data_IF_296910486888
#
_entry.id   IF_296910486888
#
_cell.length_a   1.000
_cell.length_b   1.000
_cell.length_c   1.000
_cell.angle_alpha   90.00
_cell.angle_beta   90.00
_cell.angle_gamma   90.00
#
_symmetry.space_group_name_H-M   'P 1'
#
loop_
_entity.id
_entity.type
_entity.pdbx_description
1 polymer ?
#
# COMPACT_ATOMS: atom_id res chain seq x y z
N UNK A 1 -54.40 15.19 9.57
CA UNK A 1 -53.89 14.64 8.26
C UNK A 1 -52.75 14.57 8.12
N UNK A 2 -51.74 13.85 8.57
CA UNK A 2 -49.86 14.27 8.94
C UNK A 2 -50.10 14.15 6.93
N UNK A 3 -49.45 15.06 6.51
CA UNK A 3 -48.72 15.15 5.07
C UNK A 3 -47.42 14.12 5.55
N UNK A 4 -47.66 13.02 4.54
CA UNK A 4 -46.24 12.24 4.79
C UNK A 4 -45.45 13.42 3.78
N UNK A 5 -44.36 13.67 4.50
CA UNK A 5 -43.37 14.46 3.54
C UNK A 5 -42.88 13.07 2.08
N UNK A 6 -43.46 13.67 1.10
CA UNK A 6 -43.01 12.35 -0.08
C UNK A 6 -41.01 12.63 -0.21
N UNK A 7 -40.81 14.24 0.07
CA UNK A 7 -38.84 13.63 0.05
C UNK A 7 -38.32 12.88 1.39
N UNK A 8 -39.12 12.33 2.31
CA UNK A 8 -38.63 11.14 3.02
C UNK A 8 -38.68 9.92 1.92
N UNK A 9 -39.60 10.13 1.24
CA UNK A 9 -39.97 8.67 0.55
C UNK A 9 -38.77 8.85 -1.17
N UNK A 10 -37.83 10.23 -1.03
CA UNK A 10 -37.19 9.77 -2.53
C UNK A 10 -35.83 8.98 -1.85
N UNK A 11 -35.55 8.25 -2.57
CA UNK A 11 -34.28 7.35 -2.29
C UNK A 11 -33.26 8.03 -2.60
N UNK A 12 -32.01 7.75 -1.55
CA UNK A 12 -30.96 9.34 -1.77
C UNK A 12 -30.03 8.18 -2.69
N UNK A 13 -30.49 7.05 -3.06
CA UNK A 13 -29.48 6.49 -4.28
C UNK A 13 -30.06 7.13 -5.46
N UNK A 14 -29.98 8.20 -5.59
CA UNK A 14 -30.04 8.92 -7.45
C UNK A 14 -29.35 8.26 -8.20
N UNK A 15 -30.46 7.60 -9.07
CA UNK A 15 -30.48 6.70 -10.45
C UNK A 15 -29.36 6.81 -11.36
N UNK A 16 -28.37 8.10 -11.05
CA UNK A 16 -27.25 8.18 -11.98
C UNK A 16 -25.63 8.29 -10.82
N UNK A 17 -25.17 7.69 -9.82
CA UNK A 17 -24.03 7.63 -9.66
C UNK A 17 -23.81 6.50 -9.71
N UNK A 18 -22.46 6.28 -10.48
CA UNK A 18 -21.89 5.20 -10.51
C UNK A 18 -21.02 4.91 -9.25
N UNK A 19 -21.23 3.85 -8.96
CA UNK A 19 -20.13 3.26 -7.63
C UNK A 19 -18.78 3.34 -8.42
N UNK A 20 -18.15 3.94 -7.69
CA UNK A 20 -16.78 4.55 -7.73
C UNK A 20 -15.68 2.75 -7.46
N UNK A 21 -15.34 2.46 -8.68
CA UNK A 21 -15.18 0.83 -8.51
C UNK A 21 -13.43 1.00 -7.84
N UNK A 22 -13.39 0.06 -7.13
CA UNK A 22 -11.90 0.13 -6.34
C UNK A 22 -11.12 -1.65 -6.62
N UNK A 23 -9.47 -1.23 -6.75
CA UNK A 23 -8.80 -2.91 -6.64
C UNK A 23 -9.59 -3.24 -5.40
N UNK A 24 -8.80 -5.00 -5.54
CA UNK A 24 -9.24 -5.52 -4.32
C UNK A 24 -8.40 -5.16 -3.13
N UNK A 25 -8.86 -5.24 -1.79
CA UNK A 25 -7.72 -5.50 -1.22
C UNK A 25 -6.79 -6.97 -0.67
N UNK A 26 -7.39 -7.88 -1.25
CA UNK A 26 -6.28 -8.78 -1.40
C UNK A 26 -5.37 -8.49 -2.44
N UNK A 27 -5.52 -8.18 -3.51
CA UNK A 27 -4.47 -7.50 -4.45
C UNK A 27 -3.78 -6.56 -3.80
N UNK A 28 -3.85 -5.46 -2.75
CA UNK A 28 -3.01 -5.08 -2.27
C UNK A 28 -2.35 -5.70 -1.40
N UNK A 29 -2.67 -6.67 -0.57
CA UNK A 29 -2.10 -7.43 0.24
C UNK A 29 -0.88 -8.38 -0.77
N UNK A 30 -1.15 -9.08 -1.70
CA UNK A 30 -0.07 -9.47 -2.37
C UNK A 30 0.79 -8.62 -3.29
N UNK A 31 0.80 -7.99 -3.62
CA UNK A 31 0.95 -6.78 -3.82
C UNK A 31 2.08 -6.12 -2.80
N UNK A 32 2.04 -5.85 -1.47
CA UNK A 32 2.52 -5.17 -0.47
C UNK A 32 3.67 -6.55 -0.29
N UNK A 33 3.29 -7.78 -0.05
CA UNK A 33 4.43 -8.84 0.46
C UNK A 33 5.39 -9.19 -0.41
N UNK A 34 4.59 -9.13 -2.07
CA UNK A 34 5.93 -8.96 -2.87
C UNK A 34 6.77 -8.39 -2.90
N UNK A 35 6.30 -7.31 -3.36
CA UNK A 35 6.63 -5.97 -3.55
C UNK A 35 7.21 -5.13 -2.78
N UNK A 36 6.65 -5.14 -1.12
CA UNK A 36 7.23 -4.83 -0.39
C UNK A 36 6.56 -3.15 0.05
N UNK A 37 6.74 -1.81 0.60
CA UNK A 37 6.33 -1.09 1.46
C UNK A 37 5.98 -0.25 0.35
N UNK A 38 7.17 -0.26 -0.93
CA UNK A 38 6.87 0.67 -1.93
C UNK A 38 5.86 0.35 -2.65
N UNK A 39 5.58 -1.09 -3.31
CA UNK A 39 4.65 -1.58 -3.95
C UNK A 39 3.46 -1.40 -3.14
N UNK A 40 3.12 -1.51 -2.06
CA UNK A 40 1.81 -0.94 -1.68
C UNK A 40 1.63 0.56 -1.49
N UNK A 41 2.26 1.18 -1.76
CA UNK A 41 2.48 2.59 -1.41
C UNK A 41 2.08 3.24 -2.99
N UNK A 42 2.53 2.28 -3.74
CA UNK A 42 1.73 2.66 -5.25
C UNK A 42 1.01 2.22 -6.03
N UNK A 43 0.45 1.20 -5.35
CA UNK A 43 -1.08 0.27 -5.50
C UNK A 43 -2.32 1.22 -4.92
N UNK A 44 -1.54 1.62 -3.86
CA UNK A 44 -2.76 2.15 -2.82
C UNK A 44 -2.83 3.69 -3.70
N UNK A 45 -2.03 4.50 -3.88
CA UNK A 45 -1.83 5.44 -4.92
C UNK A 45 -2.80 5.21 -5.57
N UNK A 46 -2.86 4.03 -6.88
CA UNK A 46 -3.92 4.03 -7.64
C UNK A 46 -5.43 3.93 -7.04
N UNK A 47 -5.42 3.29 -5.91
CA UNK A 47 -6.88 3.57 -5.50
C UNK A 47 -7.61 4.79 -4.85
N UNK A 48 -6.58 5.52 -4.46
CA UNK A 48 -6.89 7.08 -4.21
C UNK A 48 -6.86 7.82 -5.03
N UNK A 49 -6.43 7.29 -6.50
CA UNK A 49 -6.74 8.21 -8.05
C UNK A 49 -8.22 7.61 -8.30
N UNK A 50 -8.82 6.54 -8.01
CA UNK A 50 -9.82 6.48 -8.44
C UNK A 50 -11.23 6.71 -7.92
N UNK A 51 -10.83 6.98 -6.29
CA UNK A 51 -11.43 7.73 -5.42
C UNK A 51 -11.34 8.88 -5.42
N UNK A 52 -10.72 10.27 -6.25
CA UNK A 52 -10.09 11.26 -6.46
C UNK A 52 -9.80 11.84 -5.04
N UNK A 53 -9.33 10.88 -4.36
CA UNK A 53 -8.85 11.75 -2.75
C UNK A 53 -7.68 12.03 -2.95
N UNK A 54 -6.44 11.73 -3.93
CA UNK A 54 -5.14 11.99 -3.48
C UNK A 54 -4.35 13.15 -3.12
N UNK A 55 -4.89 14.17 -3.04
CA UNK A 55 -4.84 15.36 -2.52
C UNK A 55 -5.20 15.34 -0.64
N UNK A 56 -6.24 15.10 -0.44
CA UNK A 56 -6.16 14.64 0.77
C UNK A 56 -5.59 13.89 1.37
N UNK A 57 -5.04 12.37 0.54
CA UNK A 57 -4.51 11.38 1.37
C UNK A 57 -3.24 11.22 0.76
N UNK A 58 -2.44 12.79 0.32
CA UNK A 58 -1.32 12.80 0.17
C UNK A 58 -0.06 13.01 1.32
N UNK A 59 -0.69 13.05 2.02
CA UNK A 59 0.24 13.13 3.54
C UNK A 59 0.58 12.16 4.22
N UNK A 60 -0.38 10.88 3.71
CA UNK A 60 0.01 9.87 4.84
C UNK A 60 0.89 9.05 3.86
N UNK A 61 0.85 9.37 2.24
CA UNK A 61 2.28 8.95 1.33
C UNK A 61 3.25 9.05 1.10
N UNK A 62 2.94 10.45 1.65
CA UNK A 62 4.52 10.96 2.05
C UNK A 62 5.05 10.38 2.94
N UNK A 63 4.33 10.23 4.37
CA UNK A 63 4.65 9.85 5.46
C UNK A 63 5.23 8.23 4.99
N UNK A 64 4.27 7.46 4.86
CA UNK A 64 4.69 6.26 4.50
C UNK A 64 5.86 6.07 3.27
N UNK A 65 6.07 6.40 2.44
CA UNK A 65 7.04 6.97 1.15
C UNK A 65 8.42 7.10 2.25
N UNK A 66 8.40 8.34 3.21
CA UNK A 66 9.92 8.39 4.52
C UNK A 66 10.26 7.26 4.96
N UNK A 67 9.05 6.53 5.54
CA UNK A 67 8.84 5.57 6.68
C UNK A 67 9.70 4.26 6.12
N UNK A 68 9.27 4.15 4.53
CA UNK A 68 9.96 3.50 3.95
C UNK A 68 11.46 3.38 3.44
N UNK A 69 11.59 4.66 3.15
CA UNK A 69 12.98 4.91 2.99
C UNK A 69 13.58 4.48 4.24
N UNK A 70 13.35 5.10 5.39
CA UNK A 70 14.12 5.21 6.46
C UNK A 70 14.20 3.68 6.90
N UNK A 71 13.26 2.62 6.42
CA UNK A 71 13.51 1.37 7.47
C UNK A 71 13.77 0.96 6.30
N UNK A 72 13.95 0.74 5.26
CA UNK A 72 14.66 -0.36 4.29
C UNK A 72 16.35 0.49 4.36
N UNK A 73 16.70 1.79 4.62
CA UNK A 73 17.87 1.93 4.91
C UNK A 73 18.81 1.53 5.85
N UNK A 74 17.71 2.06 7.41
CA UNK A 74 17.90 0.84 8.45
C UNK A 74 18.17 -0.73 8.41
N UNK A 75 17.32 -1.28 7.96
CA UNK A 75 17.58 -2.74 7.64
C UNK A 75 19.24 -2.99 6.92
N UNK A 76 19.41 -2.06 6.10
CA UNK A 76 20.59 -2.08 5.10
C UNK A 76 22.01 -1.81 5.91
N UNK A 77 21.61 -0.87 7.00
CA UNK A 77 22.75 -0.95 7.98
C UNK A 77 22.85 -1.75 8.73
N UNK A 78 21.43 -1.61 9.45
CA UNK A 78 21.96 -2.98 10.68
C UNK A 78 22.36 -4.10 9.81
N UNK A 79 22.27 -4.79 8.63
CA UNK A 79 22.74 -5.75 8.30
C UNK A 79 24.19 -5.18 7.95
N UNK A 80 25.02 -4.89 6.66
CA UNK A 80 25.86 -4.20 6.54
C UNK A 80 27.08 -4.05 8.00
N UNK A 81 26.04 -3.34 9.68
CA UNK A 81 26.72 -3.69 10.99
C UNK A 81 26.80 -5.04 11.63
N UNK A 82 25.94 -5.82 11.70
CA UNK A 82 25.82 -7.09 12.05
C UNK A 82 27.19 -7.94 11.50
N UNK A 83 26.78 -7.89 9.70
CA UNK A 83 28.25 -8.58 8.94
C UNK A 83 29.89 -8.16 9.49
N UNK A 84 29.85 -6.96 10.40
CA UNK A 84 30.90 -6.74 10.73
C UNK A 84 31.51 -7.35 12.32
N UNK A 85 30.16 -8.29 12.72
CA UNK A 85 30.31 -9.45 13.94
C UNK A 85 30.77 -10.46 13.01
N UNK A 86 31.76 -11.61 13.48
CA UNK A 86 31.52 -12.80 13.20
C UNK A 86 30.33 -13.60 13.09
N UNK A 87 30.28 -14.36 11.46
CA UNK A 87 28.85 -15.08 10.82
C UNK A 87 28.36 -16.57 11.93
N UNK A 88 29.31 -17.02 12.88
CA UNK A 88 28.82 -17.69 13.61
C UNK A 88 27.78 -17.89 14.07
N UNK A 89 27.18 -17.19 14.50
CA UNK A 89 25.69 -17.26 14.76
C UNK A 89 24.33 -16.67 13.99
N UNK A 90 24.39 -16.18 12.40
CA UNK A 90 24.18 -15.63 11.48
C UNK A 90 24.68 -16.30 10.25
N UNK A 91 24.23 -17.38 9.74
CA UNK A 91 24.20 -18.22 8.96
C UNK A 91 23.11 -17.68 7.71
N UNK A 92 22.62 -16.45 7.63
CA UNK A 92 21.66 -15.75 6.89
C UNK A 92 21.34 -14.97 6.34
N UNK A 93 22.63 -14.22 6.53
CA UNK A 93 22.59 -12.78 5.77
C UNK A 93 21.81 -12.44 4.65
N UNK A 94 20.82 -12.71 3.86
CA UNK A 94 19.96 -12.19 3.00
C UNK A 94 18.43 -12.19 3.67
N UNK A 95 18.21 -13.52 4.40
CA UNK A 95 16.43 -13.76 4.40
C UNK A 95 16.16 -12.87 5.51
N UNK A 96 16.79 -12.74 6.41
CA UNK A 96 16.12 -11.65 7.76
C UNK A 96 15.67 -10.46 7.02
N UNK A 97 16.24 -9.76 6.47
CA UNK A 97 16.11 -8.16 5.91
C UNK A 97 15.49 -8.45 5.00
N UNK A 98 15.10 -9.60 3.77
CA UNK A 98 14.17 -9.71 2.91
C UNK A 98 13.01 -9.59 4.07
N UNK A 99 12.50 -10.60 5.08
CA UNK A 99 11.28 -10.94 5.79
C UNK A 99 11.09 -9.65 6.73
N UNK A 100 11.77 -8.72 7.01
CA UNK A 100 12.02 -7.39 7.54
C UNK A 100 10.91 -6.62 6.58
N UNK A 101 11.35 -6.51 5.62
CA UNK A 101 11.07 -5.48 4.60
C UNK A 101 9.61 -5.98 4.25
N UNK A 102 9.60 -7.32 3.74
CA UNK A 102 8.14 -7.57 3.55
C UNK A 102 7.02 -7.79 4.76
N UNK A 103 7.65 -7.77 5.59
CA UNK A 103 6.71 -7.64 6.86
C UNK A 103 6.17 -6.32 7.34
N UNK A 104 7.28 -4.96 6.74
CA UNK A 104 6.96 -3.75 6.97
C UNK A 104 5.97 -3.64 5.77
N UNK A 105 6.04 -4.16 4.75
CA UNK A 105 5.37 -4.02 3.83
C UNK A 105 4.05 -4.09 4.04
N UNK A 106 3.75 -5.66 4.89
CA UNK A 106 2.19 -5.72 5.34
C UNK A 106 1.61 -4.87 6.26
N UNK A 107 2.51 -3.95 6.93
CA UNK A 107 2.14 -3.14 8.24
C UNK A 107 1.91 -2.08 7.01
N UNK A 108 2.34 -1.53 5.81
CA UNK A 108 2.21 -0.21 5.43
C UNK A 108 0.57 -0.63 4.33
N UNK A 109 0.20 -1.99 3.81
CA UNK A 109 -1.10 -2.75 3.46
C UNK A 109 -2.09 -2.30 4.38
N UNK A 110 -2.00 -2.98 6.06
CA UNK A 110 -2.69 -2.65 7.26
C UNK A 110 -2.82 -0.97 7.26
N UNK A 111 -2.28 0.19 7.16
CA UNK A 111 -2.48 1.56 7.54
C UNK A 111 -3.40 1.87 6.09
N UNK A 112 -3.54 1.41 5.03
CA UNK A 112 -3.71 2.19 3.70
C UNK A 112 -5.36 1.05 3.50
N UNK A 113 -5.39 -0.19 4.00
CA UNK A 113 -6.26 -0.65 4.05
C UNK A 113 -7.57 0.25 5.08
N UNK A 114 -6.98 -0.24 6.56
CA UNK A 114 -7.89 0.87 7.52
C UNK A 114 -8.59 1.98 7.22
N UNK A 115 -7.41 2.81 6.31
CA UNK A 115 -7.71 4.11 5.81
C UNK A 115 -9.15 3.81 4.65
N UNK A 116 -8.81 2.96 3.83
CA UNK A 116 -9.80 2.26 2.69
C UNK A 116 -11.05 2.09 3.05
N UNK A 117 -10.87 1.08 4.39
CA UNK A 117 -11.50 0.14 5.19
C UNK A 117 -13.53 0.51 4.86
N UNK A 118 -13.97 1.99 5.25
CA UNK A 118 -15.63 2.43 4.86
C UNK A 118 -15.56 2.26 3.10
N UNK A 119 -14.90 2.61 2.51
CA UNK A 119 -14.51 3.11 1.18
C UNK A 119 -14.59 1.43 0.29
N UNK A 120 -14.50 0.52 0.59
CA UNK A 120 -14.19 -1.00 0.09
C UNK A 120 -15.53 -1.39 0.88
N UNK A 121 -15.83 -1.11 1.92
CA UNK A 121 -17.47 -1.87 2.55
C UNK A 121 -18.94 -0.95 1.91
N UNK A 122 -18.82 -0.16 1.37
CA UNK A 122 -19.91 0.69 0.18
C UNK A 122 -19.35 0.08 -1.23
N UNK A 123 -18.14 -0.23 -1.16
CA UNK A 123 -18.10 -0.83 -2.89
C UNK A 123 -19.01 -2.18 -3.10
N UNK A 124 -19.24 -2.86 -1.77
CA UNK A 124 -19.40 -4.52 -1.54
C UNK A 124 -20.68 -3.94 -1.38
N UNK A 125 -21.44 -3.62 -0.73
CA UNK A 125 -22.65 -2.94 -0.81
C UNK A 125 -23.47 -2.78 -1.96
N UNK A 126 -22.84 -2.24 -2.80
CA UNK A 126 -23.76 -1.71 -3.76
C UNK A 126 -23.56 -2.61 -5.13
N UNK A 127 -22.68 -3.54 -4.73
CA UNK A 127 -22.31 -4.70 -6.09
C UNK A 127 -21.48 -3.95 -6.96
N UNK A 128 -20.65 -3.20 -6.65
CA UNK A 128 -19.78 -2.35 -7.99
C UNK A 128 -18.60 -3.69 -7.60
N UNK A 129 -18.33 -4.30 -9.18
CA UNK A 129 -17.20 -4.95 -9.44
C UNK A 129 -15.91 -4.42 -9.27
N UNK A 130 -14.99 -5.27 -8.52
CA UNK A 130 -13.68 -4.24 -8.35
C UNK A 130 -12.89 -4.17 -10.14
N UNK A 131 -12.56 -3.55 -10.38
CA UNK A 131 -10.98 -3.48 -11.09
C UNK A 131 -10.21 -4.85 -11.08
N UNK A 132 -9.69 -5.42 -12.54
CA UNK A 132 -8.85 -6.03 -12.39
C UNK A 132 -7.99 -5.87 -11.88
N UNK A 133 -7.07 -6.22 -10.91
CA UNK A 133 -6.56 -5.92 -10.46
C UNK A 133 -4.65 -6.24 -10.39
N UNK A 134 -4.35 -7.18 -11.16
CA UNK A 134 -3.25 -7.87 -11.47
C UNK A 134 -2.52 -6.94 -12.98
N UNK A 135 -2.79 -6.68 -13.52
CA UNK A 135 -1.96 -5.64 -14.10
C UNK A 135 -1.51 -4.89 -13.40
N UNK A 136 -2.08 -3.83 -12.87
CA UNK A 136 -1.84 -2.71 -11.73
C UNK A 136 -0.67 -3.33 -10.60
N UNK A 137 -1.21 -3.95 -10.08
CA UNK A 137 -0.42 -5.18 -9.46
C UNK A 137 0.91 -5.51 -9.98
N UNK A 138 1.24 -6.37 -10.86
CA UNK A 138 2.75 -6.74 -11.49
C UNK A 138 3.03 -5.28 -11.70
N UNK A 139 3.10 -3.98 -12.59
CA UNK A 139 3.62 -3.30 -13.27
C UNK A 139 3.74 -2.25 -11.63
N UNK A 140 3.16 -2.46 -10.35
CA UNK A 140 3.36 -1.49 -8.90
C UNK A 140 4.66 -2.79 -8.38
N UNK A 141 4.77 -3.74 -8.91
CA UNK A 141 6.10 -4.64 -8.19
C UNK A 141 7.03 -4.46 -8.42
N UNK A 142 7.23 -4.52 -10.29
CA UNK A 142 8.00 -4.27 -10.81
C UNK A 142 8.79 -2.66 -10.63
N UNK A 143 7.92 -1.79 -10.67
CA UNK A 143 8.42 -0.05 -10.07
C UNK A 143 9.05 -0.12 -9.01
N UNK A 144 8.44 -0.81 -8.26
CA UNK A 144 9.20 -0.89 -6.76
C UNK A 144 10.27 -1.88 -6.49
N UNK A 145 10.66 -2.71 -7.18
CA UNK A 145 12.22 -3.28 -7.30
C UNK A 145 12.99 -2.53 -8.18
N UNK A 146 12.50 -1.76 -9.07
CA UNK A 146 13.47 -0.64 -9.47
C UNK A 146 13.87 0.64 -7.73
N UNK A 147 12.35 1.28 -7.70
CA UNK A 147 12.83 1.81 -6.41
C UNK A 147 13.59 1.85 -5.40
N UNK A 148 13.19 0.29 -4.95
CA UNK A 148 13.68 -0.44 -3.72
C UNK A 148 15.37 -0.19 -4.63
N UNK A 149 16.06 -0.95 -5.09
CA UNK A 149 17.34 -1.13 -5.74
C UNK A 149 17.79 0.42 -5.69
N UNK A 150 17.19 1.26 -6.06
CA UNK A 150 17.68 2.27 -5.61
C UNK A 150 18.03 3.22 -4.53
N UNK A 151 17.11 2.74 -3.57
CA UNK A 151 17.13 2.97 -2.35
C UNK A 151 18.43 2.13 -1.24
N UNK A 152 18.46 0.98 -1.51
CA UNK A 152 19.64 0.53 -1.49
C UNK A 152 20.97 0.70 -1.82
N UNK A 153 21.09 0.71 -3.49
CA UNK A 153 22.12 0.94 -3.72
C UNK A 153 22.60 2.82 -3.32
N UNK A 154 21.53 3.87 -2.54
CA UNK A 154 21.67 5.02 -2.37
C UNK A 154 22.18 5.28 -0.97
N UNK A 155 21.25 4.10 -0.05
CA UNK A 155 22.31 3.75 1.64
C UNK A 155 23.50 3.28 1.38
N UNK A 156 23.99 2.45 0.37
CA UNK A 156 25.30 2.12 0.46
C UNK A 156 26.07 2.91 0.51
N UNK A 157 26.33 3.85 -0.39
CA UNK A 157 26.81 5.05 -1.19
C UNK A 157 27.03 5.86 0.03
N UNK A 158 26.13 6.25 1.05
CA UNK A 158 26.32 7.13 2.04
C UNK A 158 26.38 6.36 3.70
N UNK A 159 26.42 4.79 3.45
CA UNK A 159 27.13 4.16 5.00
C UNK A 159 28.53 3.42 4.48
N UNK A 160 28.81 3.48 3.58
CA UNK A 160 30.30 3.05 2.99
C UNK A 160 31.48 4.14 2.46
#
# INVERSE_FOLDING_TARGET
MAHVREDLLTPTLSAGHRPVRLYSPTALFYTSFFGGPVAAIAFSWLNSQELRRTKDDLRWYVLAALASVAWIGGVVYAVDVANMIPADMLGSESRTGRYLIRGFGLVVWGGFYFMHRPMHRTNTMVGAEPLNPWKAAIGCIVAAMVVQWVIVAGAKVVLG
#
